data_IF_346920866063
#
_entry.id   IF_346920866063
#
_cell.length_a   1.000
_cell.length_b   1.000
_cell.length_c   1.000
_cell.angle_alpha   90.00
_cell.angle_beta   90.00
_cell.angle_gamma   90.00
#
_symmetry.space_group_name_H-M   'P 1'
#
loop_
_entity.id
_entity.type
_entity.pdbx_description
1 polymer ?
#
# COMPACT_ATOMS: atom_id res chain seq x y z
N UNK A 1 -27.49 20.04 -0.64
CA UNK A 1 -27.18 18.34 -1.39
C UNK A 1 -28.28 17.70 -0.86
N UNK A 2 -28.75 17.53 -2.24
CA UNK A 2 -29.96 16.20 -2.13
C UNK A 2 -30.22 15.20 -1.57
N UNK A 3 -31.23 14.85 -0.96
CA UNK A 3 -31.52 13.87 -0.01
C UNK A 3 -30.87 12.50 -0.78
N UNK A 4 -30.77 12.47 -1.99
CA UNK A 4 -30.63 11.03 -2.77
C UNK A 4 -28.83 11.05 -3.23
N UNK A 5 -28.35 11.96 -2.78
CA UNK A 5 -26.84 11.95 -2.63
C UNK A 5 -26.54 12.15 -1.22
N UNK A 6 -27.07 12.25 0.08
CA UNK A 6 -26.95 11.57 1.24
C UNK A 6 -26.83 10.37 1.72
N UNK A 7 -28.45 9.62 0.72
CA UNK A 7 -28.53 8.73 0.66
C UNK A 7 -27.39 7.56 0.24
N UNK A 8 -26.89 7.96 -0.96
CA UNK A 8 -26.02 7.27 -1.60
C UNK A 8 -24.45 7.65 -0.87
N UNK A 9 -24.30 8.71 0.02
CA UNK A 9 -23.25 8.91 0.63
C UNK A 9 -23.03 7.98 1.58
N UNK A 10 -24.18 7.46 2.30
CA UNK A 10 -24.41 6.66 3.26
C UNK A 10 -24.36 5.54 3.03
N UNK A 11 -24.98 4.35 2.17
CA UNK A 11 -24.74 3.49 1.66
C UNK A 11 -23.08 3.08 1.25
N UNK A 12 -22.59 4.08 0.66
CA UNK A 12 -21.35 3.79 -0.06
C UNK A 12 -20.31 3.85 1.28
N UNK A 13 -20.70 4.52 2.44
CA UNK A 13 -19.79 4.31 3.92
C UNK A 13 -19.79 2.90 4.27
N UNK A 14 -21.40 2.96 4.30
CA UNK A 14 -21.83 1.26 5.16
C UNK A 14 -20.99 0.01 4.26
N UNK A 15 -21.11 0.28 2.65
CA UNK A 15 -20.03 -0.59 1.72
C UNK A 15 -18.61 -0.57 2.51
N UNK A 16 -18.05 0.36 2.43
CA UNK A 16 -16.54 0.57 2.40
C UNK A 16 -16.76 -0.20 4.33
N UNK A 17 -16.87 -0.10 4.80
CA UNK A 17 -17.26 -0.61 6.07
C UNK A 17 -17.30 -2.09 6.22
N UNK A 18 -18.11 -2.29 5.57
CA UNK A 18 -18.13 -4.00 5.25
C UNK A 18 -17.02 -4.73 4.86
N UNK A 19 -16.79 -3.94 3.53
CA UNK A 19 -15.08 -4.74 2.64
C UNK A 19 -14.50 -4.36 3.66
N UNK A 20 -13.35 -3.40 4.53
CA UNK A 20 -12.47 -3.28 5.61
C UNK A 20 -12.97 -4.25 6.54
N UNK A 21 -13.71 -4.41 7.26
CA UNK A 21 -14.29 -5.36 8.08
C UNK A 21 -13.78 -6.71 7.50
N UNK A 22 -13.98 -7.19 6.29
CA UNK A 22 -13.45 -8.32 5.65
C UNK A 22 -12.23 -8.23 5.48
N UNK A 23 -11.82 -7.23 4.63
CA UNK A 23 -10.34 -7.19 4.39
C UNK A 23 -9.40 -7.80 5.90
N UNK A 24 -9.63 -6.83 6.68
CA UNK A 24 -9.33 -7.24 8.52
C UNK A 24 -9.25 -8.68 8.56
N UNK A 25 -10.40 -9.16 8.75
CA UNK A 25 -10.70 -10.42 9.05
C UNK A 25 -9.47 -11.82 8.03
N UNK A 26 -9.85 -10.72 7.17
CA UNK A 26 -8.85 -12.61 5.70
C UNK A 26 -7.11 -11.61 6.34
N UNK A 27 -6.71 -10.81 6.47
CA UNK A 27 -5.38 -10.31 6.94
C UNK A 27 -5.01 -10.97 8.13
N UNK A 28 -6.20 -11.09 9.39
CA UNK A 28 -5.63 -11.90 10.46
C UNK A 28 -5.67 -13.21 10.42
N UNK A 29 -6.30 -13.52 9.29
CA UNK A 29 -6.66 -15.30 9.15
C UNK A 29 -5.26 -15.55 8.16
N UNK A 30 -4.84 -15.38 7.39
CA UNK A 30 -3.99 -15.48 6.23
C UNK A 30 -3.01 -14.83 6.02
N UNK A 31 -2.94 -13.81 6.77
CA UNK A 31 -1.49 -12.56 6.74
C UNK A 31 -0.02 -13.50 7.04
N UNK A 32 0.36 -14.14 7.92
CA UNK A 32 1.35 -14.99 8.40
C UNK A 32 1.36 -15.77 7.25
N UNK A 33 0.45 -16.67 6.67
CA UNK A 33 0.47 -17.34 5.15
C UNK A 33 1.41 -16.54 3.97
N UNK A 34 0.61 -15.66 4.15
CA UNK A 34 0.90 -15.16 2.66
C UNK A 34 1.91 -14.08 2.71
N UNK A 35 2.29 -13.47 4.02
CA UNK A 35 3.80 -13.12 4.24
C UNK A 35 4.74 -14.42 3.72
N UNK A 36 4.52 -15.37 4.36
CA UNK A 36 5.93 -16.50 4.02
C UNK A 36 5.55 -17.08 2.82
N UNK A 37 4.87 -17.33 2.27
CA UNK A 37 4.49 -18.02 0.81
C UNK A 37 5.24 -16.29 -0.26
N UNK A 38 4.87 -15.27 -0.18
CA UNK A 38 5.73 -13.82 -0.78
C UNK A 38 6.83 -13.67 -0.81
N UNK A 39 7.25 -13.60 0.61
CA UNK A 39 8.59 -13.55 0.90
C UNK A 39 10.02 -14.50 0.10
N UNK A 40 9.24 -15.95 0.21
CA UNK A 40 9.70 -16.89 -0.55
C UNK A 40 9.68 -17.26 -1.54
N UNK A 41 8.27 -16.64 -2.39
CA UNK A 41 8.85 -16.38 -3.94
C UNK A 41 9.70 -15.07 -4.38
N UNK A 42 9.43 -13.89 -3.61
CA UNK A 42 10.23 -13.02 -4.12
C UNK A 42 11.69 -13.35 -3.85
N UNK A 43 12.30 -14.48 -3.01
CA UNK A 43 13.74 -14.80 -2.36
C UNK A 43 13.95 -15.96 -4.03
N UNK A 44 13.08 -16.82 -4.37
CA UNK A 44 13.66 -17.70 -5.47
C UNK A 44 13.59 -17.16 -6.81
N UNK A 45 12.74 -15.88 -6.65
CA UNK A 45 13.27 -14.64 -8.13
C UNK A 45 14.11 -14.03 -8.19
N UNK A 46 14.96 -14.34 -6.63
CA UNK A 46 15.95 -13.15 -6.58
C UNK A 46 15.63 -12.02 -6.71
N UNK A 47 14.68 -11.38 -6.44
CA UNK A 47 13.61 -9.92 -6.00
C UNK A 47 14.15 -9.77 -4.68
N UNK A 48 14.78 -8.22 -4.39
CA UNK A 48 15.57 -8.01 -3.35
C UNK A 48 13.84 -7.37 -2.57
N UNK A 49 14.04 -7.31 -1.78
CA UNK A 49 12.10 -7.64 -0.94
C UNK A 49 12.58 -7.03 0.31
N UNK A 50 11.63 -6.26 1.32
CA UNK A 50 11.88 -6.89 3.27
C UNK A 50 10.40 -5.83 2.98
N UNK A 51 9.88 -6.31 4.91
CA UNK A 51 8.41 -5.59 4.99
C UNK A 51 8.81 -4.51 5.71
N UNK A 52 7.67 -3.05 4.49
CA UNK A 52 7.61 -2.07 4.93
C UNK A 52 6.44 -1.35 5.54
N UNK A 53 6.18 -0.45 5.55
CA UNK A 53 5.11 0.28 5.59
C UNK A 53 4.08 -0.22 7.64
N UNK A 54 2.51 0.10 7.66
CA UNK A 54 2.36 -0.43 8.49
C UNK A 54 2.46 -1.63 8.69
N UNK A 55 2.78 -2.80 7.36
CA UNK A 55 3.13 -4.10 8.56
C UNK A 55 4.55 -4.42 9.11
N UNK A 56 5.46 -3.37 8.76
CA UNK A 56 6.42 -3.65 9.25
C UNK A 56 6.59 -2.70 10.90
N UNK A 57 5.79 -1.64 11.03
CA UNK A 57 5.93 -0.95 12.17
C UNK A 57 4.60 -2.08 13.04
N UNK A 58 3.62 -2.55 12.65
CA UNK A 58 2.78 -3.72 13.12
C UNK A 58 3.97 -4.84 13.77
N UNK A 59 4.72 -5.07 13.20
CA UNK A 59 5.33 -6.62 13.19
C UNK A 59 6.62 -6.42 14.72
N UNK A 60 6.97 -4.64 14.31
CA UNK A 60 8.48 -4.32 15.55
C UNK A 60 7.34 -3.87 16.61
N UNK A 61 6.49 -2.95 16.15
CA UNK A 61 5.89 -2.50 17.62
C UNK A 61 4.70 -3.39 18.12
N UNK A 62 3.98 -3.62 17.52
CA UNK A 62 2.58 -4.48 18.39
C UNK A 62 3.23 -6.24 18.77
N UNK A 63 4.22 -6.37 18.05
CA UNK A 63 4.52 -7.66 17.79
C UNK A 63 3.35 -8.39 16.72
N UNK A 64 2.49 -8.22 16.06
CA UNK A 64 1.60 -8.67 15.08
C UNK A 64 0.98 -7.88 13.91
N UNK A 65 0.33 -8.32 13.46
CA UNK A 65 -0.10 -6.91 12.81
C UNK A 65 -1.25 -6.06 13.47
N UNK A 66 -1.02 -4.85 12.88
CA UNK A 66 -2.08 -3.84 13.45
C UNK A 66 -3.51 -4.05 13.71
N UNK A 67 -4.29 -3.83 14.67
CA UNK A 67 -5.35 -4.36 15.05
C UNK A 67 -6.71 -4.02 13.78
N UNK A 68 -6.36 -2.90 13.21
CA UNK A 68 -7.08 -2.35 11.88
C UNK A 68 -6.21 -2.01 10.33
N UNK A 69 -5.18 -3.08 10.61
CA UNK A 69 -5.33 -3.15 9.38
C UNK A 69 -5.71 -3.77 8.52
N UNK A 70 -5.57 -3.93 6.69
CA UNK A 70 -6.67 -4.96 5.82
C UNK A 70 -5.30 -5.35 4.90
N UNK A 71 -4.15 -5.11 5.34
CA UNK A 71 -3.35 -5.33 3.81
C UNK A 71 -1.82 -5.67 4.42
N UNK A 72 -0.69 -5.69 3.68
CA UNK A 72 0.55 -6.32 3.47
C UNK A 72 1.03 -5.30 2.99
N UNK A 73 2.38 -4.26 3.29
CA UNK A 73 2.92 -3.76 2.63
C UNK A 73 4.66 -4.66 2.54
N UNK A 74 5.30 -4.93 1.18
CA UNK A 74 6.33 -5.16 0.45
C UNK A 74 7.30 -4.37 0.15
N UNK A 75 8.22 -3.48 0.27
CA UNK A 75 9.33 -2.89 -0.39
C UNK A 75 9.91 -3.38 -1.11
N UNK A 76 10.40 -3.35 -2.27
CA UNK A 76 10.88 -3.81 -3.51
C UNK A 76 11.96 -3.21 -4.21
N UNK A 77 13.12 -3.47 -4.63
CA UNK A 77 13.99 -2.84 -4.82
C UNK A 77 14.80 -3.81 -6.32
N UNK A 78 14.16 -3.34 -7.22
CA UNK A 78 13.96 -4.27 -8.89
C UNK A 78 14.15 -3.29 -9.98
N UNK A 79 15.22 -3.53 -10.81
CA UNK A 79 15.34 -2.77 -12.02
C UNK A 79 14.15 -2.85 -12.93
N UNK A 80 13.13 -4.23 -13.16
CA UNK A 80 12.79 -4.29 -14.28
C UNK A 80 11.55 -4.35 -12.93
N UNK A 81 10.32 -3.32 -12.62
CA UNK A 81 9.26 -3.20 -12.47
C UNK A 81 8.25 -4.46 -13.15
N UNK A 82 8.53 -4.50 -14.47
CA UNK A 82 7.37 -5.16 -15.45
C UNK A 82 7.56 -6.90 -14.54
N UNK A 83 9.10 -6.94 -14.61
CA UNK A 83 9.59 -8.37 -14.01
C UNK A 83 8.59 -8.77 -12.88
N UNK A 84 8.44 -8.28 -12.00
CA UNK A 84 7.75 -8.50 -10.81
C UNK A 84 6.08 -8.81 -11.21
N UNK A 85 5.23 -8.23 -12.14
CA UNK A 85 3.90 -7.94 -12.63
C UNK A 85 4.07 -9.44 -12.86
N UNK A 86 4.81 -9.76 -14.06
CA UNK A 86 5.01 -11.44 -14.60
C UNK A 86 5.38 -12.97 -13.51
N UNK A 87 5.95 -12.51 -12.85
CA UNK A 87 6.42 -13.19 -11.63
C UNK A 87 4.65 -13.42 -10.78
N UNK A 88 4.08 -12.16 -10.52
CA UNK A 88 3.10 -12.41 -9.54
C UNK A 88 1.74 -12.94 -10.47
N UNK A 89 1.47 -12.55 -11.44
CA UNK A 89 0.63 -13.29 -12.59
C UNK A 89 0.96 -14.79 -12.65
N UNK A 90 2.06 -15.49 -12.93
CA UNK A 90 2.40 -16.80 -12.91
C UNK A 90 2.60 -17.52 -11.94
N UNK A 91 2.44 -16.57 -10.84
CA UNK A 91 2.47 -17.01 -9.04
C UNK A 91 0.70 -17.21 -8.81
N UNK A 92 0.01 -17.37 -9.46
CA UNK A 92 -1.42 -16.85 -9.45
C UNK A 92 -1.80 -15.82 -8.36
N UNK A 93 -1.37 -14.48 -8.37
CA UNK A 93 -1.66 -13.17 -7.59
C UNK A 93 -2.58 -12.75 -8.30
N UNK A 94 -3.86 -12.34 -8.17
CA UNK A 94 -4.61 -11.40 -8.20
C UNK A 94 -4.10 -10.13 -8.55
N UNK A 95 -4.26 -9.73 -9.74
CA UNK A 95 -3.33 -8.36 -9.79
C UNK A 95 -5.04 -7.73 -9.96
N UNK A 96 -5.04 -6.48 -8.85
CA UNK A 96 -6.13 -5.58 -8.59
C UNK A 96 -6.04 -4.11 -9.37
N UNK A 97 -4.76 -3.75 -9.43
CA UNK A 97 -4.33 -2.41 -10.09
C UNK A 97 -2.62 -2.04 -9.58
N UNK A 98 -2.36 -0.90 -10.38
CA UNK A 98 -0.82 -0.63 -10.57
C UNK A 98 -0.64 1.59 -10.54
N UNK A 99 0.41 1.53 -10.45
CA UNK A 99 0.46 2.75 -10.60
C UNK A 99 1.97 3.26 -11.75
N UNK A 100 1.64 4.13 -12.66
CA UNK A 100 3.03 4.18 -13.32
C UNK A 100 3.12 5.96 -13.31
N UNK A 101 4.26 6.29 -13.67
CA UNK A 101 4.97 7.47 -13.55
C UNK A 101 4.50 8.14 -15.31
N UNK A 102 4.88 9.01 -15.74
CA UNK A 102 4.96 9.42 -17.08
C UNK A 102 5.17 8.94 -18.21
N UNK A 103 6.50 8.02 -17.57
CA UNK A 103 7.18 7.34 -18.93
C UNK A 103 6.64 5.76 -18.73
N UNK A 104 5.43 5.80 -18.20
CA UNK A 104 4.70 4.32 -18.11
C UNK A 104 5.68 3.20 -17.17
N UNK A 105 6.44 4.16 -16.25
CA UNK A 105 7.33 2.88 -15.48
C UNK A 105 6.21 2.99 -14.06
N UNK A 106 5.81 1.70 -13.76
CA UNK A 106 5.47 1.10 -12.56
C UNK A 106 6.20 1.45 -11.50
N UNK A 107 5.52 1.44 -10.26
CA UNK A 107 6.32 2.35 -9.22
C UNK A 107 5.05 1.58 -7.57
N UNK A 108 4.24 1.35 -8.07
CA UNK A 108 2.81 0.71 -6.91
C UNK A 108 2.21 -0.44 -7.38
N UNK A 109 2.16 -1.67 -7.30
CA UNK A 109 1.33 -2.79 -7.75
C UNK A 109 0.67 -3.21 -6.74
N UNK A 110 -0.70 -3.29 -6.78
CA UNK A 110 -1.64 -4.14 -5.44
C UNK A 110 -1.93 -5.05 -5.90
N UNK A 111 -2.09 -6.30 -5.29
CA UNK A 111 -2.25 -7.69 -5.57
C UNK A 111 -3.13 -8.50 -4.97
N UNK A 112 -3.47 -9.71 -5.32
CA UNK A 112 -4.62 -10.17 -3.61
C UNK A 112 -3.76 -11.69 -3.90
N UNK A 113 -3.70 -12.43 -2.80
CA UNK A 113 -3.83 -13.71 -2.59
C UNK A 113 -4.19 -13.97 -1.29
N UNK A 114 -4.75 -15.39 -1.67
CA UNK A 114 -5.94 -16.09 -0.16
C UNK A 114 -6.84 -15.05 0.49
N UNK A 115 -6.86 -13.58 -0.62
CA UNK A 115 -8.00 -12.83 -0.27
C UNK A 115 -7.27 -11.73 0.89
N UNK A 116 -6.44 -11.65 0.95
CA UNK A 116 -5.21 -10.84 1.62
C UNK A 116 -4.81 -9.93 0.77
N UNK A 117 -4.80 -8.57 0.69
CA UNK A 117 -4.33 -7.58 0.07
C UNK A 117 -2.59 -7.28 -0.04
N UNK A 118 -1.93 -7.09 -1.04
CA UNK A 118 -0.70 -6.67 -1.15
C UNK A 118 -0.27 -5.33 -1.67
N UNK A 119 0.14 -4.52 -1.18
CA UNK A 119 1.22 -3.39 -1.79
C UNK A 119 2.50 -3.46 -2.13
N UNK A 120 2.75 -3.72 -3.36
CA UNK A 120 4.33 -4.22 -3.49
C UNK A 120 4.73 -2.72 -3.90
N UNK A 121 5.64 -1.86 -3.18
CA UNK A 121 5.99 -0.54 -2.87
C UNK A 121 7.32 -0.37 -4.01
N UNK A 122 7.68 -0.04 -5.25
CA UNK A 122 9.01 -0.22 -6.24
C UNK A 122 9.70 0.49 -5.62
N UNK A 123 11.18 0.57 -5.36
CA UNK A 123 12.14 1.30 -4.86
C UNK A 123 13.22 1.77 -5.73
N UNK A 124 13.75 2.77 -5.84
CA UNK A 124 14.43 3.12 -6.77
C UNK A 124 15.74 3.64 -6.21
N UNK A 125 16.91 3.45 -6.81
CA UNK A 125 18.14 3.85 -6.44
C UNK A 125 18.31 5.32 -7.00
N UNK A 126 19.41 6.20 -6.39
CA UNK A 126 19.70 7.19 -6.67
C UNK A 126 21.32 7.16 -6.32
N UNK A 127 21.89 8.16 -6.46
CA UNK A 127 23.79 8.11 -6.02
C UNK A 127 23.47 8.06 -4.42
N UNK A 128 22.35 9.08 -4.35
CA UNK A 128 22.60 9.57 -2.52
C UNK A 128 21.67 8.73 -1.94
N UNK A 129 20.54 8.36 -2.51
CA UNK A 129 19.50 7.96 -1.31
C UNK A 129 18.69 6.60 -1.87
N UNK A 130 18.10 5.81 -1.68
CA UNK A 130 16.65 5.44 -2.15
C UNK A 130 15.16 5.98 -2.15
N UNK A 131 14.31 5.71 -2.62
CA UNK A 131 13.41 6.20 -2.93
C UNK A 131 12.01 5.52 -3.73
N UNK A 132 10.76 5.69 -3.05
CA UNK A 132 9.65 5.21 -3.41
C UNK A 132 8.38 6.67 -3.75
N UNK A 133 7.81 6.30 -4.78
CA UNK A 133 6.68 7.20 -4.90
C UNK A 133 5.48 6.72 -4.77
N UNK A 134 4.60 7.55 -3.87
CA UNK A 134 3.62 7.47 -3.27
C UNK A 134 2.20 7.71 -3.69
N UNK A 135 1.57 7.75 -4.40
CA UNK A 135 0.27 8.63 -5.05
C UNK A 135 -0.47 9.17 -4.07
N UNK A 136 -1.03 10.28 -4.92
CA UNK A 136 -2.11 11.44 -4.20
C UNK A 136 -3.29 11.84 -4.79
N UNK A 137 -4.35 12.10 -4.05
CA UNK A 137 -5.40 12.52 -4.94
C UNK A 137 -5.07 14.21 -5.05
N UNK A 138 -5.16 14.36 -6.29
CA UNK A 138 -4.67 15.80 -6.73
C UNK A 138 -6.19 16.71 -6.06
N UNK A 139 -6.53 17.51 -4.94
CA UNK A 139 -7.13 18.64 -5.03
C UNK A 139 -7.93 19.08 -5.84
N UNK A 140 -9.60 19.41 -5.56
CA UNK A 140 -10.70 19.38 -6.37
C UNK A 140 -10.30 20.93 -7.06
N UNK A 141 -9.51 21.66 -6.50
CA UNK A 141 -8.90 23.03 -7.72
C UNK A 141 -8.15 22.75 -9.28
N UNK A 142 -8.05 21.69 -9.47
CA UNK A 142 -7.04 21.33 -10.67
C UNK A 142 -8.37 21.16 -11.49
N UNK A 143 -8.89 22.29 -12.38
CA UNK A 143 -10.01 22.24 -13.59
C UNK A 143 -9.56 21.58 -14.68
N UNK A 144 -8.70 20.55 -14.81
CA UNK A 144 -8.27 19.76 -16.29
C UNK A 144 -7.80 18.68 -15.43
N UNK A 145 -7.94 17.76 -14.50
CA UNK A 145 -7.73 16.45 -14.25
C UNK A 145 -8.18 15.48 -15.26
N UNK A 146 -7.10 14.29 -15.46
CA UNK A 146 -7.82 13.62 -15.86
C UNK A 146 -8.10 11.98 -14.77
N UNK A 147 -9.53 11.59 -14.94
CA UNK A 147 -9.79 10.84 -13.57
C UNK A 147 -9.03 9.95 -13.28
N UNK A 148 -7.95 9.03 -13.88
CA UNK A 148 -7.32 8.31 -13.95
C UNK A 148 -5.87 9.00 -12.84
N UNK A 149 -5.69 10.35 -12.82
CA UNK A 149 -4.50 11.28 -12.95
C UNK A 149 -4.30 11.58 -11.18
N UNK A 150 -3.03 11.39 -10.75
CA UNK A 150 -2.99 11.73 -9.11
C UNK A 150 -1.73 11.88 -9.39
N UNK A 151 -1.23 12.83 -7.99
CA UNK A 151 -0.26 13.36 -7.77
C UNK A 151 1.10 12.70 -7.31
N UNK A 152 2.50 12.82 -7.16
CA UNK A 152 3.37 12.09 -6.16
C UNK A 152 4.15 12.68 -5.27
N UNK A 153 3.95 12.37 -4.31
CA UNK A 153 5.04 12.23 -2.98
C UNK A 153 6.26 11.24 -3.05
N UNK A 154 7.47 11.87 -2.79
CA UNK A 154 8.71 11.12 -2.91
C UNK A 154 8.99 10.78 -1.44
N UNK A 155 9.03 9.94 -0.87
CA UNK A 155 10.15 9.59 0.51
C UNK A 155 11.05 8.91 -0.08
N UNK A 156 12.20 9.57 0.81
CA UNK A 156 14.14 9.36 0.80
C UNK A 156 14.10 8.74 1.83
N UNK A 157 14.92 7.81 1.18
CA UNK A 157 15.40 6.59 2.57
C UNK A 157 16.74 6.69 2.50
N UNK A 158 17.90 6.48 3.35
CA UNK A 158 19.15 6.54 3.34
C UNK A 158 19.46 4.96 3.00
N UNK A 159 20.72 5.38 2.36
CA UNK A 159 21.15 3.72 1.79
C UNK A 159 21.37 2.58 2.94
N UNK A 160 21.65 3.14 4.03
CA UNK A 160 22.35 2.43 5.42
C UNK A 160 21.10 1.34 5.48
N UNK A 161 19.46 2.02 5.55
CA UNK A 161 18.75 1.52 5.35
C UNK A 161 18.14 -0.36 4.74
N UNK A 162 18.81 0.10 3.66
CA UNK A 162 17.81 -1.02 2.62
C UNK A 162 19.74 -1.85 2.02
N UNK A 163 20.74 -1.20 1.89
CA UNK A 163 21.80 -1.96 1.65
C UNK A 163 22.31 -3.18 1.99
N UNK A 164 21.95 -3.04 3.53
CA UNK A 164 22.05 -4.52 4.44
C UNK A 164 20.71 -4.50 5.10
N UNK A 165 20.13 -5.29 4.63
CA UNK A 165 18.64 -5.64 5.00
C UNK A 165 19.18 -6.56 6.70
N UNK A 166 18.56 -6.18 7.71
CA UNK A 166 18.49 -7.33 8.88
C UNK A 166 17.07 -8.49 8.93
N UNK A 167 17.11 -9.07 9.83
CA UNK A 167 16.61 -10.51 9.47
C UNK A 167 15.94 -10.37 11.22
N UNK A 168 14.22 -10.53 10.87
CA UNK A 168 13.55 -10.55 12.16
C UNK A 168 12.51 -11.45 12.12
N UNK A 169 12.60 -12.50 12.71
CA UNK A 169 12.19 -13.52 13.48
C UNK A 169 10.45 -13.23 14.05
N UNK A 170 9.85 -13.36 13.33
CA UNK A 170 8.18 -13.44 13.32
C UNK A 170 7.44 -14.41 13.13
N UNK A 171 6.96 -15.13 14.09
CA UNK A 171 6.55 -16.44 14.17
C UNK A 171 7.17 -17.20 13.98
N UNK A 172 6.88 -18.24 12.52
CA UNK A 172 7.85 -19.17 12.13
C UNK A 172 8.33 -19.05 11.02
N UNK A 173 8.81 -17.55 11.04
CA UNK A 173 9.40 -17.27 9.17
C UNK A 173 9.99 -15.80 9.85
N UNK A 174 11.21 -16.18 9.22
CA UNK A 174 12.32 -15.12 8.96
C UNK A 174 12.38 -14.26 8.43
N UNK A 175 11.96 -12.59 8.73
CA UNK A 175 11.58 -11.81 7.91
C UNK A 175 12.87 -10.44 7.41
N UNK A 176 13.21 -9.97 5.86
CA UNK A 176 14.35 -9.33 5.44
C UNK A 176 13.12 -7.88 6.19
N UNK A 177 14.13 -7.01 6.72
CA UNK A 177 13.44 -5.70 7.24
C UNK A 177 15.18 -4.38 7.36
N UNK A 178 14.66 -3.09 7.10
CA UNK A 178 15.39 -2.38 7.07
C UNK A 178 16.20 -2.53 8.42
N UNK A 179 17.88 -2.60 8.44
CA UNK A 179 18.31 -2.60 9.33
C UNK A 179 18.75 -1.51 10.61
N UNK A 180 18.41 -0.36 9.81
CA UNK A 180 18.06 0.70 10.58
C UNK A 180 16.90 1.60 11.16
N UNK A 181 15.88 0.40 11.93
CA UNK A 181 14.47 0.90 12.09
C UNK A 181 14.04 2.25 12.40
N UNK A 182 15.52 3.08 13.13
CA UNK A 182 14.77 4.27 13.59
C UNK A 182 14.92 5.08 12.65
N UNK A 183 15.67 5.33 11.66
CA UNK A 183 16.26 5.82 11.05
C UNK A 183 15.03 5.57 9.68
N UNK A 184 14.61 4.56 9.39
CA UNK A 184 13.93 4.09 8.44
C UNK A 184 12.31 4.47 8.78
N UNK A 185 11.82 4.10 10.09
CA UNK A 185 10.55 4.70 10.71
C UNK A 185 10.40 6.06 10.66
N UNK A 186 11.29 6.96 10.99
CA UNK A 186 11.42 8.49 10.70
C UNK A 186 10.71 8.84 9.50
N UNK A 187 11.34 8.04 8.57
CA UNK A 187 10.64 8.92 7.22
C UNK A 187 8.85 8.29 7.02
N UNK A 188 8.53 7.74 7.65
CA UNK A 188 6.82 7.83 7.82
C UNK A 188 5.88 8.26 8.93
N UNK A 189 7.12 8.42 10.44
CA UNK A 189 6.55 8.41 11.36
C UNK A 189 6.86 9.44 12.52
N UNK A 190 6.16 10.65 13.12
CA UNK A 190 6.82 11.56 13.99
C UNK A 190 7.28 10.49 14.90
N UNK A 191 6.41 9.61 15.90
CA UNK A 191 6.33 8.96 16.89
C UNK A 191 6.22 7.49 16.88
N UNK A 192 7.13 6.60 16.16
CA UNK A 192 6.17 4.88 15.32
C UNK A 192 6.18 4.32 16.34
N UNK A 193 7.49 4.44 17.64
CA UNK A 193 7.08 3.84 18.87
C UNK A 193 6.19 3.90 19.85
N UNK A 194 5.22 4.99 19.66
CA UNK A 194 3.50 5.24 20.58
C UNK A 194 2.54 5.10 19.42
N UNK A 195 1.68 4.12 20.17
CA UNK A 195 0.29 3.60 18.77
C UNK A 195 -0.66 5.02 18.74
N UNK A 196 -0.69 5.32 17.38
CA UNK A 196 -1.20 6.54 17.34
C UNK A 196 -3.04 5.91 17.00
N UNK A 197 -4.43 7.27 17.30
CA UNK A 197 -5.20 6.10 17.14
C UNK A 197 -5.64 6.68 15.77
N UNK A 198 -6.20 5.54 14.72
CA UNK A 198 -6.53 5.54 13.24
C UNK A 198 -6.78 6.95 12.82
N UNK A 199 -7.75 7.35 13.33
CA UNK A 199 -9.00 8.64 13.41
C UNK A 199 -7.81 9.81 13.41
N UNK A 200 -7.28 9.97 13.98
CA UNK A 200 -6.34 10.80 14.24
C UNK A 200 -4.81 10.87 13.49
N UNK A 201 -4.57 9.43 13.25
CA UNK A 201 -3.27 9.75 12.25
C UNK A 201 -4.30 9.79 10.32
N UNK A 202 -5.18 9.00 10.28
CA UNK A 202 -5.90 9.31 8.94
C UNK A 202 -6.38 11.49 9.07
N UNK A 203 -6.70 11.82 9.93
CA UNK A 203 -7.06 13.30 9.73
C UNK A 203 -5.68 14.34 9.82
N UNK A 204 -4.92 13.78 10.32
CA UNK A 204 -3.35 14.65 10.15
C UNK A 204 -2.37 14.36 8.89
N UNK A 205 -2.94 13.51 8.03
CA UNK A 205 -2.05 13.40 6.92
C UNK A 205 -2.47 13.15 5.89
N UNK A 206 -4.26 12.43 5.52
CA UNK A 206 -4.39 12.73 4.14
C UNK A 206 -5.37 13.25 3.54
N UNK A 207 -5.84 14.33 4.25
CA UNK A 207 -6.73 15.66 4.42
C UNK A 207 -6.22 17.04 3.43
N UNK A 208 -4.83 17.23 3.71
CA UNK A 208 -4.09 18.42 3.31
C UNK A 208 -4.15 18.03 2.14
N UNK A 209 -4.17 19.08 1.44
CA UNK A 209 -3.88 19.66 -0.12
C UNK A 209 -2.27 19.91 0.07
N UNK A 210 -2.31 18.74 -1.38
CA UNK A 210 -0.73 18.25 -1.25
C UNK A 210 0.16 20.15 -1.97
N UNK A 211 -0.45 20.95 -1.96
CA UNK A 211 0.37 22.10 -2.08
C UNK A 211 0.61 22.75 -0.41
N UNK A 212 -0.24 21.89 0.41
CA UNK A 212 0.04 22.36 2.06
C UNK A 212 0.78 21.04 2.55
N UNK A 213 1.07 20.13 1.89
CA UNK A 213 1.57 19.16 2.57
C UNK A 213 2.70 19.45 3.58
N UNK A 214 2.65 18.81 4.68
CA UNK A 214 4.28 19.11 5.45
C UNK A 214 3.55 17.60 6.18
N UNK A 215 5.20 16.99 5.82
CA UNK A 215 5.72 15.91 6.35
C UNK A 215 6.14 16.17 7.80
N UNK A 216 6.43 15.32 8.57
CA UNK A 216 7.06 15.85 10.06
C UNK A 216 8.80 15.75 10.06
N UNK A 217 9.20 15.15 8.64
CA UNK A 217 10.54 15.30 8.56
C UNK A 217 10.60 15.86 7.14
N UNK A 218 11.93 16.43 6.86
CA UNK A 218 12.05 17.05 5.45
C UNK A 218 12.56 15.97 4.27
N UNK A 219 12.18 14.38 4.86
CA UNK A 219 12.25 13.67 3.67
C UNK A 219 11.40 13.35 2.85
N UNK A 220 10.33 13.98 2.97
CA UNK A 220 8.97 13.50 2.10
C UNK A 220 9.16 14.77 0.92
N UNK A 221 8.86 14.89 -0.20
CA UNK A 221 9.21 15.80 -1.52
C UNK A 221 7.95 15.85 -2.14
N UNK A 222 6.81 16.32 -1.95
CA UNK A 222 6.18 17.14 -3.08
C UNK A 222 6.39 17.16 -4.56
N UNK A 223 6.57 16.10 -5.69
CA UNK A 223 7.05 16.36 -6.81
C UNK A 223 6.25 17.35 -7.67
N UNK A 224 6.33 18.44 -7.70
CA UNK A 224 5.82 19.80 -7.88
C UNK A 224 5.26 19.53 -9.68
N UNK A 225 3.95 19.39 -10.23
CA UNK A 225 3.97 19.45 -11.73
C UNK A 225 3.77 17.97 -12.22
N UNK A 226 4.27 16.93 -10.99
CA UNK A 226 4.68 15.89 -11.86
C UNK A 226 3.46 14.97 -11.03
N UNK A 227 2.88 14.08 -12.82
CA UNK A 227 1.75 13.26 -12.42
C UNK A 227 1.99 11.57 -12.19
N UNK A 228 1.40 10.99 -11.71
CA UNK A 228 1.34 9.42 -11.90
C UNK A 228 -0.32 8.92 -12.43
N UNK A 229 -0.55 7.79 -13.07
CA UNK A 229 -1.69 7.37 -13.58
C UNK A 229 -2.06 5.95 -12.94
N UNK A 230 -3.25 5.87 -12.26
CA UNK A 230 -3.93 4.72 -11.64
C UNK A 230 -4.50 3.74 -13.02
N UNK A 231 -3.84 2.68 -12.72
CA UNK A 231 -4.26 1.65 -14.03
C UNK A 231 -4.97 0.55 -13.40
N UNK A 232 -6.28 0.14 -13.61
CA UNK A 232 -7.21 -0.88 -12.74
C UNK A 232 -7.27 -1.95 -13.64
N UNK A 233 -6.70 -2.94 -13.12
CA UNK A 233 -6.76 -4.61 -13.83
C UNK A 233 -7.75 -4.85 -13.47
N UNK A 234 -8.80 -5.15 -12.43
CA UNK A 234 -9.31 -6.16 -12.04
C UNK A 234 -10.06 -5.73 -10.49
N UNK A 235 -11.31 -5.58 -10.27
CA UNK A 235 -11.92 -5.60 -9.08
C UNK A 235 -11.02 -6.50 -8.14
N UNK A 236 -11.27 -6.11 -6.54
CA UNK A 236 -10.64 -6.94 -5.70
C UNK A 236 -11.55 -8.30 -5.25
N UNK A 237 -10.87 -9.65 -5.09
CA UNK A 237 -11.69 -10.41 -4.72
C UNK A 237 -12.87 -9.86 -3.86
N UNK A 238 -12.51 -9.90 -3.11
CA UNK A 238 -13.43 -9.45 -1.80
C UNK A 238 -15.39 -8.72 -2.63
N UNK A 239 -14.14 -7.79 -3.46
CA UNK A 239 -15.51 -6.99 -4.10
C UNK A 239 -16.24 -8.15 -5.30
N UNK A 240 -15.76 -8.62 -5.61
CA UNK A 240 -16.44 -10.14 -6.45
C UNK A 240 -17.53 -10.46 -5.95
N UNK A 241 -16.65 -10.89 -4.96
CA UNK A 241 -17.65 -12.15 -4.09
C UNK A 241 -18.83 -10.90 -3.15
N UNK A 242 -18.80 -9.94 -3.26
CA UNK A 242 -20.00 -8.95 -2.62
C UNK A 242 -20.63 -9.19 -3.70
N UNK A 243 -20.61 -8.35 -5.08
CA UNK A 243 -21.13 -8.16 -6.19
C UNK A 243 -21.89 -9.56 -6.41
N UNK A 244 -21.31 -10.82 -6.01
CA UNK A 244 -21.80 -12.23 -6.59
C UNK A 244 -23.12 -12.48 -5.41
N UNK A 245 -23.04 -12.28 -4.13
CA UNK A 245 -23.74 -12.26 -3.18
C UNK A 245 -25.00 -11.29 -3.77
N UNK A 246 -25.01 -10.52 -3.98
CA UNK A 246 -26.28 -9.56 -4.39
C UNK A 246 -26.65 -9.63 -5.27
N UNK A 247 -26.46 -10.27 -6.55
CA UNK A 247 -26.75 -10.59 -7.45
C UNK A 247 -27.91 -12.13 -7.35
N UNK A 248 -26.96 -12.98 -6.68
CA UNK A 248 -27.77 -14.13 -6.08
C UNK A 248 -29.23 -13.86 -5.32
N UNK A 249 -29.35 -12.90 -4.10
CA UNK A 249 -30.44 -11.93 -3.59
C UNK A 249 -31.05 -11.32 -4.49
N UNK A 250 -30.75 -10.73 -5.86
CA UNK A 250 -31.63 -9.61 -6.61
C UNK A 250 -32.46 -10.98 -7.79
N UNK A 251 -31.66 -12.19 -7.94
CA UNK A 251 -32.41 -13.15 -8.78
C UNK A 251 -32.94 -13.96 -8.36
N UNK A 252 -33.38 -14.35 -7.14
CA UNK A 252 -34.76 -14.84 -6.69
C UNK A 252 -35.79 -14.49 -6.25
N UNK A 253 -36.31 -14.34 -7.84
CA UNK A 253 -37.52 -14.21 -8.25
C UNK A 253 -37.98 -15.03 -7.74
#
# INVERSE_FOLDING_TARGET
MSLIRKIKLSLRNIIHTILENKRNKFLKRNGLEVLKYTTNLLRDENIKHWIDGGTLLGIIRDKDFIVRDTDIDIGILIDRPDFLYEVLEKNNYHIVYYYVDQNNKKFLIRAEIYNVGIDFEIFFETKEFYYYDSPRQLTKLASRKKDNQYSRLRFKFDKSCINNLSYYQFNDINLPIPSDLEKYFSVYYKSWNIPVNKKKYLKGYFHVDISNYKHHNNTVIYIKDDFCYFIKVAPSLINLKILELLRYFINRK
#
